data_IF_113796994096
#
_entry.id   IF_113796994096
#
_cell.length_a   1.000
_cell.length_b   1.000
_cell.length_c   1.000
_cell.angle_alpha   90.00
_cell.angle_beta   90.00
_cell.angle_gamma   90.00
#
_symmetry.space_group_name_H-M   'P 1'
#
loop_
_entity.id
_entity.type
_entity.pdbx_description
1 polymer ?
#
# COMPACT_ATOMS: atom_id res chain seq x y z
N UNK A 1 1.83 -21.01 26.85
CA UNK A 1 1.09 -21.35 27.81
C UNK A 1 -0.46 -20.36 27.45
N UNK A 2 -1.06 -19.15 27.22
CA UNK A 2 -2.28 -18.62 27.26
C UNK A 2 -2.69 -18.95 26.07
N UNK A 3 -2.21 -19.04 24.54
CA UNK A 3 -2.57 -19.88 22.97
C UNK A 3 -3.02 -21.48 23.46
N UNK A 4 -2.08 -21.75 24.32
CA UNK A 4 -2.03 -24.00 24.22
C UNK A 4 -3.48 -23.75 25.29
N UNK A 5 -4.03 -22.75 26.09
CA UNK A 5 -5.17 -22.91 26.87
C UNK A 5 -6.25 -22.53 26.30
N UNK A 6 -6.17 -21.09 25.30
CA UNK A 6 -7.00 -20.79 24.44
C UNK A 6 -7.72 -22.04 23.31
N UNK A 7 -6.55 -22.86 22.42
CA UNK A 7 -6.65 -23.90 21.47
C UNK A 7 -7.73 -25.15 22.22
N UNK A 8 -6.74 -25.24 23.62
CA UNK A 8 -7.60 -26.83 24.87
C UNK A 8 -9.26 -26.33 25.02
N UNK A 9 -9.50 -25.04 24.88
CA UNK A 9 -11.14 -24.66 25.27
C UNK A 9 -11.79 -24.81 23.97
N UNK A 10 -10.95 -24.57 22.69
CA UNK A 10 -11.94 -24.48 21.77
C UNK A 10 -12.31 -26.29 21.35
N UNK A 11 -11.43 -26.85 21.92
CA UNK A 11 -11.59 -28.70 21.74
C UNK A 11 -12.77 -28.87 22.47
N UNK A 12 -13.41 -27.81 23.75
CA UNK A 12 -13.82 -28.49 24.16
C UNK A 12 -15.47 -28.00 24.12
N UNK A 13 -15.62 -26.83 22.79
CA UNK A 13 -17.28 -26.65 22.37
C UNK A 13 -17.32 -25.47 22.80
N UNK A 14 -15.87 -24.69 23.62
CA UNK A 14 -16.21 -23.53 24.04
C UNK A 14 -15.82 -22.11 22.89
N UNK A 15 -16.52 -20.70 22.95
CA UNK A 15 -16.27 -19.57 22.12
C UNK A 15 -15.07 -19.98 22.87
N UNK A 16 -13.99 -19.19 21.85
CA UNK A 16 -12.39 -18.87 22.20
C UNK A 16 -12.52 -17.93 21.81
N UNK A 17 -12.35 -16.42 22.63
CA UNK A 17 -11.65 -15.25 21.91
C UNK A 17 -10.50 -15.56 22.29
N UNK A 18 -10.02 -14.46 21.05
CA UNK A 18 -8.24 -14.63 20.77
C UNK A 18 -8.39 -12.84 19.93
N UNK A 19 -7.38 -12.22 20.17
CA UNK A 19 -7.51 -10.74 19.90
C UNK A 19 -6.11 -11.19 18.87
N UNK A 20 -6.04 -10.33 17.25
CA UNK A 20 -5.65 -10.46 15.99
C UNK A 20 -4.16 -10.48 16.31
N UNK A 21 -3.20 -11.31 16.17
CA UNK A 21 -2.32 -11.58 15.89
C UNK A 21 -1.37 -10.72 14.99
N UNK A 22 -0.07 -10.28 15.66
CA UNK A 22 0.25 -9.00 14.36
C UNK A 22 0.71 -9.54 12.92
N UNK A 23 -0.52 -8.34 12.59
CA UNK A 23 -0.68 -8.47 10.79
C UNK A 23 0.41 -9.10 9.92
N UNK A 24 0.18 -9.60 8.92
CA UNK A 24 1.61 -9.46 8.41
C UNK A 24 0.77 -8.45 6.53
N UNK A 25 1.52 -7.93 6.58
CA UNK A 25 1.22 -6.55 5.02
C UNK A 25 1.72 -6.72 3.80
N UNK A 26 1.36 -7.33 3.08
CA UNK A 26 1.59 -7.43 1.57
C UNK A 26 1.33 -7.01 0.24
N UNK A 27 2.00 -6.14 -0.55
CA UNK A 27 1.52 -5.59 -1.85
C UNK A 27 1.89 -6.20 -2.65
N UNK A 28 0.62 -6.72 -4.04
CA UNK A 28 1.25 -7.38 -5.44
C UNK A 28 0.69 -6.68 -6.51
N UNK A 29 1.38 -6.19 -7.11
CA UNK A 29 3.07 -6.67 -7.47
C UNK A 29 3.55 -5.32 -6.50
N UNK A 30 4.81 -6.03 -5.80
CA UNK A 30 5.53 -5.31 -5.25
C UNK A 30 6.69 -4.37 -5.77
N UNK A 31 7.18 -4.67 -7.00
CA UNK A 31 8.14 -4.13 -7.83
C UNK A 31 7.92 -3.19 -8.45
N UNK A 32 7.43 -3.12 -9.71
CA UNK A 32 7.04 -2.15 -10.57
C UNK A 32 5.38 -1.81 -11.45
N UNK A 33 4.90 -0.73 -10.55
CA UNK A 33 3.44 -0.68 -10.78
C UNK A 33 3.57 0.45 -12.21
N UNK A 34 2.72 -0.06 -13.10
CA UNK A 34 2.38 0.75 -14.45
C UNK A 34 1.52 1.05 -14.14
N UNK A 35 1.10 2.36 -15.12
CA UNK A 35 -0.24 3.21 -14.79
C UNK A 35 -1.63 1.86 -15.64
N UNK A 36 -2.28 1.88 -15.04
CA UNK A 36 -3.60 1.02 -15.97
C UNK A 36 -3.49 -0.15 -15.85
N UNK A 37 -2.62 -0.93 -14.27
CA UNK A 37 -2.35 -2.27 -13.84
C UNK A 37 -3.40 -2.02 -12.57
N UNK A 38 -3.42 -3.31 -11.98
CA UNK A 38 -4.18 -3.67 -10.93
C UNK A 38 -3.14 -3.76 -9.51
N UNK A 39 -3.25 -3.01 -8.88
CA UNK A 39 -2.45 -3.71 -7.61
C UNK A 39 -3.27 -3.82 -5.92
N UNK A 40 -3.22 -4.52 -5.61
CA UNK A 40 -4.03 -5.34 -4.55
C UNK A 40 -2.92 -5.22 -3.57
N UNK A 41 -3.96 -5.24 -2.27
CA UNK A 41 -2.93 -4.82 -0.77
C UNK A 41 -4.06 -5.57 0.09
N UNK A 42 -3.16 -6.72 1.03
CA UNK A 42 -3.62 -7.56 1.77
C UNK A 42 -3.22 -7.60 2.88
N UNK A 43 -3.86 -7.39 4.43
CA UNK A 43 -3.50 -7.17 5.65
C UNK A 43 -3.86 -9.19 6.28
N UNK A 44 -3.33 -10.17 6.40
CA UNK A 44 -3.64 -11.22 6.73
C UNK A 44 -3.39 -11.15 8.63
N UNK A 45 -4.56 -11.04 9.34
CA UNK A 45 -4.36 -11.49 10.45
C UNK A 45 -5.57 -12.19 11.49
N UNK A 46 -5.05 -13.12 11.81
CA UNK A 46 -5.96 -14.29 12.61
C UNK A 46 -6.83 -13.45 13.80
N UNK A 47 -8.15 -13.67 14.62
CA UNK A 47 -8.75 -13.11 15.40
C UNK A 47 -10.15 -14.00 15.58
N UNK A 48 -10.34 -14.48 16.26
CA UNK A 48 -11.84 -14.27 16.98
C UNK A 48 -12.27 -13.91 18.45
N UNK A 49 -13.65 -13.10 17.86
CA UNK A 49 -14.36 -12.79 16.64
C UNK A 49 -13.88 -12.27 15.40
N UNK A 50 -14.15 -12.44 14.29
CA UNK A 50 -13.52 -11.30 13.15
C UNK A 50 -13.52 -10.15 13.63
N UNK A 51 -12.29 -9.97 13.01
CA UNK A 51 -11.80 -8.17 13.26
C UNK A 51 -12.36 -7.69 11.92
N UNK A 52 -12.71 -6.36 12.49
CA UNK A 52 -13.18 -5.15 11.10
C UNK A 52 -11.51 -4.77 10.46
N UNK A 53 -11.55 -4.50 9.07
CA UNK A 53 -10.45 -4.21 8.56
C UNK A 53 -11.35 -2.89 7.61
N UNK A 54 -10.62 -2.06 7.99
CA UNK A 54 -10.85 -0.57 6.83
C UNK A 54 -8.98 0.25 6.43
N UNK A 55 -9.65 0.59 5.36
CA UNK A 55 -8.51 0.88 4.64
C UNK A 55 -8.44 2.26 4.03
N UNK A 56 -7.49 3.19 4.19
CA UNK A 56 -7.18 4.74 4.26
C UNK A 56 -6.24 5.05 3.00
N UNK A 57 -6.43 6.13 2.96
CA UNK A 57 -5.21 6.97 2.15
C UNK A 57 -4.62 7.62 2.83
N UNK A 58 -3.14 8.08 3.11
CA UNK A 58 -3.04 9.40 3.60
C UNK A 58 -3.25 10.52 3.22
N UNK A 59 -4.31 11.63 4.03
CA UNK A 59 -4.45 12.65 3.73
C UNK A 59 -5.83 12.83 3.14
N UNK A 60 -6.66 11.33 3.06
CA UNK A 60 -7.89 11.35 3.17
C UNK A 60 -8.51 10.90 4.60
N UNK A 61 -9.78 11.29 4.52
CA UNK A 61 -10.63 12.09 5.66
C UNK A 61 -11.67 10.56 5.81
N UNK A 62 -12.27 9.93 4.27
CA UNK A 62 -12.84 8.74 3.95
C UNK A 62 -11.83 7.18 3.93
N UNK A 63 -12.51 6.13 4.34
CA UNK A 63 -12.24 5.01 4.35
C UNK A 63 -12.75 4.17 2.34
N UNK A 64 -11.15 4.05 2.23
CA UNK A 64 -11.45 3.67 0.66
C UNK A 64 -11.93 2.15 0.67
N UNK A 65 -12.10 1.38 1.60
CA UNK A 65 -12.43 0.31 1.27
C UNK A 65 -12.35 -0.46 2.74
N UNK A 66 -13.96 -1.41 2.98
CA UNK A 66 -13.79 -2.59 4.05
C UNK A 66 -13.28 -4.16 4.06
N UNK A 67 -12.41 -4.79 4.71
CA UNK A 67 -12.19 -5.97 4.54
C UNK A 67 -10.34 -6.61 4.17
N UNK A 68 -9.94 -7.02 4.16
CA UNK A 68 -8.59 -7.39 4.30
C UNK A 68 -7.99 -7.68 3.17
N UNK A 69 -8.88 -7.57 1.95
CA UNK A 69 -7.90 -7.29 0.72
C UNK A 69 -9.00 -6.17 0.43
N UNK A 70 -7.62 -4.98 -0.38
CA UNK A 70 -8.17 -3.73 -1.09
C UNK A 70 -7.74 -3.69 -2.46
N UNK A 71 -8.24 -3.60 -3.84
CA UNK A 71 -7.94 -3.92 -4.91
C UNK A 71 -8.12 -2.40 -5.67
N UNK A 72 -6.65 -2.09 -6.38
CA UNK A 72 -6.66 -0.69 -6.94
C UNK A 72 -6.87 -1.12 -8.50
N UNK A 73 -8.07 -1.14 -8.97
CA UNK A 73 -7.92 -1.23 -10.37
C UNK A 73 -7.80 0.04 -11.15
N UNK A 74 -7.31 0.26 -12.58
CA UNK A 74 -6.71 1.24 -12.95
C UNK A 74 -5.71 1.96 -12.67
N UNK A 75 -4.30 1.96 -12.48
CA UNK A 75 -3.71 2.16 -10.94
C UNK A 75 -2.99 3.55 -11.92
N UNK A 76 -3.11 4.92 -11.35
CA UNK A 76 -2.86 6.07 -11.95
C UNK A 76 -2.25 7.20 -10.98
N UNK A 77 -1.84 8.33 -11.15
CA UNK A 77 -0.69 9.07 -10.40
C UNK A 77 -1.44 9.36 -9.43
N UNK A 78 -2.85 9.59 -9.43
CA UNK A 78 -3.72 10.30 -8.70
C UNK A 78 -4.14 9.05 -7.26
N UNK A 79 -3.70 7.52 -7.53
CA UNK A 79 -3.45 6.42 -6.79
C UNK A 79 -2.60 6.43 -6.08
N UNK A 80 -0.90 6.88 -6.20
CA UNK A 80 0.14 7.10 -5.77
C UNK A 80 0.04 7.41 -4.20
N UNK A 81 0.35 7.13 -3.27
CA UNK A 81 0.89 7.64 -2.25
C UNK A 81 0.92 6.77 -0.96
N UNK A 82 0.36 7.27 0.31
CA UNK A 82 1.03 5.86 1.46
C UNK A 82 -0.65 5.69 1.47
N UNK A 83 -0.81 4.28 2.05
CA UNK A 83 -1.98 3.71 2.64
C UNK A 83 -1.66 3.32 4.25
N UNK A 84 -2.70 3.35 4.71
CA UNK A 84 -2.85 2.59 6.46
C UNK A 84 -4.05 1.85 6.44
N UNK A 85 -4.02 1.27 7.28
CA UNK A 85 -5.19 0.06 7.40
C UNK A 85 -5.20 0.21 9.08
N UNK A 86 -6.59 0.27 9.51
CA UNK A 86 -7.16 0.24 10.89
C UNK A 86 -7.47 -1.41 11.04
N UNK A 87 -7.81 -1.62 12.23
CA UNK A 87 -8.25 -2.80 12.88
C UNK A 87 -9.25 -3.06 13.96
N UNK A 88 -10.24 -2.89 13.68
CA UNK A 88 -10.73 -3.00 15.24
C UNK A 88 -11.94 -4.30 15.54
N UNK A 89 -11.42 -4.69 16.96
CA UNK A 89 -11.60 -5.67 17.75
C UNK A 89 -12.14 -5.89 18.89
N UNK A 90 -13.21 -6.24 19.49
CA UNK A 90 -13.98 -6.38 20.67
C UNK A 90 -14.21 -4.92 21.34
N UNK A 91 -14.39 -3.44 20.50
CA UNK A 91 -14.01 -2.24 21.54
C UNK A 91 -12.64 -2.05 21.88
N UNK A 92 -11.67 -3.32 21.94
CA UNK A 92 -10.33 -2.48 22.05
C UNK A 92 -9.68 -2.27 20.62
N UNK A 93 -8.98 -0.97 20.22
CA UNK A 93 -8.89 -0.79 19.15
C UNK A 93 -7.40 -0.50 18.89
N UNK A 94 -7.09 -1.98 18.56
CA UNK A 94 -5.49 -2.26 18.21
C UNK A 94 -5.21 -1.20 16.73
N UNK A 95 -4.97 0.11 17.27
CA UNK A 95 -4.33 0.91 15.62
C UNK A 95 -2.93 0.25 15.18
N UNK A 96 -2.75 -0.18 14.55
CA UNK A 96 -1.74 -0.80 14.09
C UNK A 96 -1.94 -0.54 12.66
N UNK A 97 -1.10 1.72 12.74
CA UNK A 97 -0.87 1.84 12.31
C UNK A 97 0.73 1.55 11.16
N UNK A 98 0.49 0.60 9.93
CA UNK A 98 1.62 0.04 9.49
C UNK A 98 1.74 1.15 8.24
N UNK A 99 2.64 1.55 7.53
CA UNK A 99 2.56 2.78 6.27
C UNK A 99 3.29 1.85 5.56
N UNK A 100 1.61 1.92 4.41
CA UNK A 100 2.25 1.14 2.74
C UNK A 100 2.48 2.49 2.00
N UNK A 101 3.81 2.71 1.44
CA UNK A 101 4.36 3.33 0.26
C UNK A 101 3.53 2.49 -1.08
N UNK A 102 2.88 3.25 -1.75
CA UNK A 102 2.58 2.60 -3.38
C UNK A 102 3.06 3.77 -3.84
N UNK A 103 4.22 3.90 -4.83
CA UNK A 103 4.25 4.48 -5.69
C UNK A 103 4.25 4.01 -7.23
N UNK A 104 4.01 4.81 -8.13
CA UNK A 104 4.25 4.65 -9.18
C UNK A 104 6.19 5.17 -9.75
N UNK A 105 6.56 3.99 -9.11
CA UNK A 105 8.36 4.07 -9.90
C UNK A 105 8.38 4.19 -11.90
N UNK A 106 7.23 4.04 -12.28
CA UNK A 106 7.94 4.02 -13.47
C UNK A 106 7.32 5.30 -15.14
N UNK A 107 6.04 6.05 -13.82
CA UNK A 107 5.83 7.12 -14.66
C UNK A 107 6.49 8.32 -14.23
N UNK A 108 6.69 8.91 -13.48
CA UNK A 108 6.69 10.49 -12.98
C UNK A 108 8.66 10.26 -13.32
N UNK A 109 8.95 9.19 -12.95
CA UNK A 109 10.53 8.99 -13.08
C UNK A 109 11.13 9.08 -14.48
N UNK A 110 10.52 8.26 -14.73
CA UNK A 110 10.61 7.97 -16.40
C UNK A 110 10.67 8.94 -17.41
N UNK A 111 9.22 9.74 -16.95
CA UNK A 111 8.77 10.60 -17.79
C UNK A 111 9.97 12.32 -17.85
N UNK A 112 10.23 12.21 -16.42
CA UNK A 112 11.11 13.19 -15.91
C UNK A 112 12.62 12.92 -17.08
N UNK A 113 13.21 11.74 -16.75
CA UNK A 113 14.22 11.60 -16.88
C UNK A 113 14.22 11.92 -18.80
N UNK A 114 13.47 11.17 -19.83
CA UNK A 114 12.93 11.43 -20.96
C UNK A 114 12.66 13.12 -20.98
N UNK A 115 12.27 13.89 -20.24
CA UNK A 115 11.99 15.13 -20.49
C UNK A 115 13.48 15.79 -20.29
N UNK A 116 14.47 15.33 -19.33
CA UNK A 116 15.42 16.17 -18.84
C UNK A 116 16.88 15.43 -20.62
N UNK A 117 16.45 13.98 -20.84
CA UNK A 117 17.73 14.03 -21.73
C UNK A 117 17.22 14.64 -22.73
N UNK A 118 15.69 14.67 -23.40
CA UNK A 118 15.38 15.37 -24.54
C UNK A 118 15.68 16.78 -24.80
N UNK A 119 15.69 17.95 -23.61
CA UNK A 119 16.14 18.82 -23.05
C UNK A 119 17.68 19.42 -23.26
N UNK A 120 18.50 18.36 -22.44
CA UNK A 120 19.74 18.58 -23.06
C UNK A 120 20.58 17.87 -24.29
N UNK A 121 19.86 17.25 -25.26
CA UNK A 121 19.56 17.18 -26.79
C UNK A 121 19.42 18.51 -27.49
N UNK A 122 18.28 19.35 -27.07
CA UNK A 122 17.99 20.16 -28.24
C UNK A 122 19.15 21.78 -27.59
N UNK A 123 19.73 21.61 -26.26
CA UNK A 123 20.53 22.72 -26.08
C UNK A 123 22.05 22.31 -26.64
N UNK A 124 22.58 21.41 -27.19
CA UNK A 124 23.78 20.95 -27.14
C UNK A 124 23.41 21.54 -28.40
N UNK A 125 22.96 21.88 -29.87
CA UNK A 125 23.12 21.96 -31.40
C UNK A 125 23.57 23.15 -30.58
N UNK A 126 22.48 23.94 -29.96
CA UNK A 126 22.29 25.88 -29.49
C UNK A 126 23.67 26.06 -28.88
N UNK A 127 24.46 25.63 -27.85
CA UNK A 127 25.88 25.14 -27.64
C UNK A 127 26.91 25.59 -28.59
N UNK A 128 27.08 24.38 -29.57
CA UNK A 128 28.19 24.20 -30.89
C UNK A 128 28.00 25.19 -31.93
N UNK A 129 26.50 25.93 -31.91
CA UNK A 129 26.73 26.78 -32.78
C UNK A 129 27.08 28.19 -32.06
N UNK A 130 26.79 28.69 -30.75
CA UNK A 130 27.06 29.37 -30.40
C UNK A 130 28.85 29.64 -29.57
N UNK A 131 29.75 28.59 -30.09
CA UNK A 131 30.71 28.60 -29.90
C UNK A 131 31.57 28.30 -31.05
N UNK A 132 30.85 27.86 -32.36
CA UNK A 132 31.24 28.69 -33.94
C UNK A 132 31.13 30.17 -34.52
N UNK A 133 30.11 30.67 -33.37
CA UNK A 133 30.10 31.88 -33.73
C UNK A 133 30.96 33.27 -32.70
N UNK A 134 31.38 32.00 -32.37
CA UNK A 134 32.60 33.31 -30.91
C UNK A 134 33.93 32.61 -31.77
#
# INVERSE_FOLDING_TARGET
LLQYLATLACLCGWVCDYAPKLPSVSVSPSAEIVEGSSVTLTCSSDANPAANYTWYKENGDSPKASGQIFTITDFRAEHSGNYSYSITWKSDLLILITYLCVFLVNSTMIMNIIRLTVVVLMLIPLLLLSLWTR
#
